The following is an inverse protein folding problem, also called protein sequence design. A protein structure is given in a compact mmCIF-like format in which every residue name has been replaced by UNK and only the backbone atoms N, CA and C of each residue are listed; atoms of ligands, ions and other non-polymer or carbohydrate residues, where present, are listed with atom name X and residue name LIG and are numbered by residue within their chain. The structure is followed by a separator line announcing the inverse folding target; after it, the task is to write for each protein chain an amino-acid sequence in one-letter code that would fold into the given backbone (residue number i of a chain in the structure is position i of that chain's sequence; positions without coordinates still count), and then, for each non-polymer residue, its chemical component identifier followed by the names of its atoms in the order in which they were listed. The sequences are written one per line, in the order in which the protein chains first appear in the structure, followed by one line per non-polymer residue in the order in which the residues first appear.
data_IF_938211668218
#
_entry.id   IF_938211668218
#
_cell.length_a   1.000
_cell.length_b   1.000
_cell.length_c   1.000
_cell.angle_alpha   90.00
_cell.angle_beta   90.00
_cell.angle_gamma   90.00
#
_symmetry.space_group_name_H-M   'P 1'
#
loop_
_entity.id
_entity.type
_entity.pdbx_description
1 polymer ?
#
# COMPACT_ATOMS: atom_id res chain seq x y z
N UNK A 1 -6.32 19.52 -12.06
CA UNK A 1 -7.10 18.10 -12.43
C UNK A 1 -7.39 18.14 -14.04
N UNK A 2 -6.90 17.26 -14.93
CA UNK A 2 -7.10 17.35 -15.91
C UNK A 2 -8.60 17.01 -16.19
N UNK A 3 -9.87 17.59 -17.17
CA UNK A 3 -11.20 17.08 -17.27
C UNK A 3 -11.45 15.96 -17.82
N UNK A 4 -10.50 15.36 -18.60
CA UNK A 4 -10.47 13.91 -19.60
C UNK A 4 -10.85 12.73 -18.39
N UNK A 5 -9.86 13.32 -17.38
CA UNK A 5 -10.29 12.24 -16.27
C UNK A 5 -11.52 11.87 -15.83
N UNK A 6 -13.02 12.74 -16.41
CA UNK A 6 -13.92 12.46 -16.17
C UNK A 6 -14.99 11.62 -16.94
N UNK A 7 -14.20 11.00 -17.73
CA UNK A 7 -14.12 9.47 -18.27
C UNK A 7 -14.13 8.24 -17.58
N UNK A 8 -13.64 8.10 -16.46
CA UNK A 8 -14.06 7.24 -15.57
C UNK A 8 -15.18 7.45 -14.53
N UNK A 9 -16.10 7.74 -14.80
CA UNK A 9 -17.04 7.66 -14.29
C UNK A 9 -17.78 6.46 -13.47
N UNK A 10 -17.41 5.66 -13.51
CA UNK A 10 -17.62 4.40 -12.73
C UNK A 10 -16.68 4.18 -11.84
N UNK A 11 -15.67 5.17 -11.89
CA UNK A 11 -14.57 4.96 -10.03
C UNK A 11 -15.00 5.47 -9.37
N UNK A 12 -15.24 5.44 -8.33
CA UNK A 12 -15.61 6.25 -6.84
C UNK A 12 -14.57 7.06 -6.40
N UNK A 13 -15.19 8.34 -6.78
CA UNK A 13 -14.70 9.94 -6.45
C UNK A 13 -13.37 9.73 -5.16
N UNK A 14 -13.34 8.91 -4.21
CA UNK A 14 -12.28 9.02 -3.56
C UNK A 14 -11.15 8.19 -3.95
N UNK A 15 -10.92 7.73 -4.96
CA UNK A 15 -9.86 7.37 -6.15
C UNK A 15 -8.94 8.54 -6.43
N UNK A 16 -10.11 9.58 -6.97
CA UNK A 16 -9.67 10.74 -7.77
C UNK A 16 -8.34 11.61 -7.59
N UNK A 17 -8.02 12.18 -5.91
CA UNK A 17 -6.78 12.35 -5.70
C UNK A 17 -5.14 11.22 -6.24
N UNK A 18 -5.71 10.13 -6.02
CA UNK A 18 -4.80 8.94 -6.48
C UNK A 18 -4.68 9.38 -7.82
N UNK A 19 -5.90 8.91 -8.59
CA UNK A 19 -5.80 9.14 -10.34
C UNK A 19 -4.69 10.30 -10.99
N UNK A 20 -5.07 11.37 -10.30
CA UNK A 20 -4.80 12.76 -10.20
C UNK A 20 -3.24 13.07 -10.40
N UNK A 21 -3.02 12.56 -8.88
CA UNK A 21 -1.31 12.20 -8.80
C UNK A 21 -0.59 11.39 -10.00
N UNK A 22 -0.93 10.26 -10.05
CA UNK A 22 -0.29 9.01 -10.75
C UNK A 22 -0.46 9.66 -12.29
N UNK A 23 -1.54 10.10 -12.70
CA UNK A 23 -1.82 10.67 -13.90
C UNK A 23 -0.78 12.10 -14.25
N UNK A 24 -0.52 12.92 -13.50
CA UNK A 24 -0.25 14.11 -13.45
C UNK A 24 1.70 13.84 -13.61
N UNK A 25 2.19 12.87 -12.32
CA UNK A 25 3.90 12.46 -12.87
C UNK A 25 3.72 11.38 -14.02
N UNK A 26 2.89 10.50 -14.28
CA UNK A 26 3.35 10.16 -15.22
C UNK A 26 3.62 10.53 -16.73
N UNK A 27 4.48 9.84 -17.50
CA UNK A 27 4.73 10.71 -18.98
C UNK A 27 4.01 10.63 -19.92
N UNK A 28 4.12 11.82 -20.74
CA UNK A 28 3.06 12.76 -21.62
C UNK A 28 2.36 12.02 -22.35
N UNK A 29 3.12 10.39 -22.87
CA UNK A 29 2.92 9.66 -23.73
C UNK A 29 1.53 8.55 -23.28
N UNK A 30 2.30 8.22 -22.19
CA UNK A 30 1.05 7.62 -21.04
C UNK A 30 -0.01 8.02 -21.13
N UNK A 31 0.05 9.58 -20.35
CA UNK A 31 -0.98 10.14 -20.18
C UNK A 31 -2.06 10.25 -20.99
N UNK A 32 -1.41 10.43 -22.19
CA UNK A 32 -2.44 10.35 -23.46
C UNK A 32 -3.03 9.41 -24.12
N UNK A 33 -2.64 8.39 -23.54
CA UNK A 33 -2.83 7.05 -24.06
C UNK A 33 -4.08 6.92 -23.26
N UNK A 34 -3.95 6.71 -21.80
CA UNK A 34 -4.96 6.76 -20.66
C UNK A 34 -5.57 7.62 -20.61
N UNK A 35 -5.56 8.90 -20.71
CA UNK A 35 -7.13 9.57 -21.13
C UNK A 35 -7.51 9.83 -21.98
N UNK A 36 -7.09 9.30 -23.54
CA UNK A 36 -7.57 9.52 -24.68
C UNK A 36 -8.62 7.93 -25.36
N UNK A 37 -7.66 6.75 -24.44
CA UNK A 37 -8.39 5.45 -25.01
C UNK A 37 -9.74 5.16 -24.79
N UNK A 38 -10.53 5.04 -25.61
CA UNK A 38 -12.10 4.88 -25.03
C UNK A 38 -12.33 3.09 -24.22
N UNK A 39 -10.95 2.05 -24.71
CA UNK A 39 -11.22 1.11 -24.71
C UNK A 39 -10.97 1.04 -23.14
N UNK A 40 -9.98 1.52 -22.69
CA UNK A 40 -9.57 1.51 -21.75
C UNK A 40 -10.94 2.00 -20.40
N UNK A 41 -10.86 1.21 -19.41
CA UNK A 41 -11.81 2.18 -18.30
C UNK A 41 -10.96 1.61 -17.04
N UNK A 42 -11.58 2.46 -16.06
CA UNK A 42 -11.38 2.28 -14.42
C UNK A 42 -12.44 2.10 -13.75
N UNK A 43 -13.15 0.93 -12.71
CA UNK A 43 -14.34 0.66 -12.10
C UNK A 43 -13.96 0.87 -10.77
N UNK A 44 -14.84 1.27 -9.85
CA UNK A 44 -14.89 0.95 -8.29
C UNK A 44 -16.01 0.32 -8.67
N UNK A 45 -16.53 -1.07 -7.94
CA UNK A 45 -17.39 -1.55 -7.17
C UNK A 45 -17.60 -2.52 -6.05
N UNK A 46 -17.89 -2.19 -5.42
CA UNK A 46 -17.73 -3.36 -3.55
C UNK A 46 -18.59 -4.57 -3.91
N UNK A 47 -19.67 -4.43 -4.32
CA UNK A 47 -20.48 -5.74 -5.27
C UNK A 47 -19.91 -6.88 -5.96
N UNK A 48 -18.68 -6.49 -6.53
CA UNK A 48 -18.35 -7.12 -7.48
C UNK A 48 -18.12 -8.30 -7.60
N UNK A 49 -18.10 -8.78 -6.20
CA UNK A 49 -17.47 -10.32 -5.73
C UNK A 49 -19.23 -10.75 -5.04
N UNK A 50 -20.33 -10.14 -4.71
CA UNK A 50 -21.04 -10.58 -4.27
C UNK A 50 -22.07 -10.84 -4.74
N UNK A 51 -22.62 -9.77 -6.28
CA UNK A 51 -23.62 -9.74 -6.79
C UNK A 51 -23.13 -11.03 -7.57
N UNK A 52 -25.05 -11.62 -8.26
CA UNK A 52 -25.02 -12.31 -9.24
C UNK A 52 -25.38 -12.18 -10.34
N UNK A 53 -25.61 -10.77 -10.69
CA UNK A 53 -25.23 -9.81 -12.31
C UNK A 53 -25.02 -8.13 -12.03
N UNK A 54 -23.73 -7.82 -12.45
CA UNK A 54 -23.58 -6.72 -12.57
C UNK A 54 -23.66 -6.49 -14.06
N UNK A 55 -24.50 -5.13 -14.05
CA UNK A 55 -24.25 -4.72 -15.56
C UNK A 55 -24.11 -3.30 -15.96
N UNK A 56 -22.83 -2.99 -16.14
CA UNK A 56 -22.31 -1.45 -17.11
C UNK A 56 -22.27 -1.38 -18.24
N UNK A 57 -23.32 -0.08 -18.42
CA UNK A 57 -23.22 0.51 -20.24
C UNK A 57 -22.18 1.15 -20.27
N UNK A 58 -21.62 0.93 -21.02
CA UNK A 58 -20.17 1.45 -21.78
C UNK A 58 -21.00 2.34 -23.18
N UNK A 59 -20.09 3.49 -23.18
CA UNK A 59 -20.57 4.17 -24.91
C UNK A 59 -19.75 3.97 -25.79
N UNK A 60 -18.77 2.68 -25.23
CA UNK A 60 -17.73 2.26 -26.51
C UNK A 60 -17.10 0.77 -26.16
N UNK A 61 -17.17 0.00 -26.86
CA UNK A 61 -16.05 -1.46 -26.47
C UNK A 61 -15.01 -1.41 -26.18
N UNK A 62 -15.36 -1.86 -24.50
CA UNK A 62 -14.25 -2.01 -23.60
C UNK A 62 -13.49 -3.23 -24.37
N UNK A 63 -11.98 -3.07 -24.06
CA UNK A 63 -10.97 -3.89 -24.26
C UNK A 63 -10.54 -4.11 -22.88
N UNK A 64 -9.70 -3.18 -21.72
CA UNK A 64 -9.29 -3.47 -21.07
C UNK A 64 -9.95 -2.48 -19.69
N UNK A 65 -10.31 -3.59 -18.35
CA UNK A 65 -10.86 -3.12 -17.61
C UNK A 65 -9.90 -2.98 -16.45
N UNK A 66 -9.71 -2.31 -15.57
CA UNK A 66 -9.28 -1.68 -14.49
C UNK A 66 -10.07 -2.09 -13.23
N UNK A 67 -10.27 -2.71 -12.16
CA UNK A 67 -11.32 -3.13 -11.40
C UNK A 67 -10.58 -2.77 -10.48
N UNK A 68 -11.03 -1.88 -9.01
CA UNK A 68 -10.59 -1.25 -8.17
C UNK A 68 -11.66 -1.69 -6.97
N UNK A 69 -10.59 -2.13 -6.05
CA UNK A 69 -12.05 -2.62 -4.62
C UNK A 69 -11.58 -1.38 -3.49
N UNK A 70 -12.78 -1.00 -3.10
CA UNK A 70 -12.52 0.03 -2.02
C UNK A 70 -11.44 -0.23 -0.73
N UNK A 71 -11.47 -1.36 -0.55
CA UNK A 71 -10.98 -2.30 0.54
C UNK A 71 -9.39 -1.23 0.32
N UNK A 72 -8.74 -1.40 -0.19
CA UNK A 72 -7.58 -0.54 -0.66
C UNK A 72 -7.25 0.90 -0.37
N UNK A 73 -8.28 1.86 -0.04
CA UNK A 73 -8.25 2.60 0.23
C UNK A 73 -8.07 2.78 1.88
N UNK A 74 -8.07 1.42 2.11
CA UNK A 74 -7.63 1.82 3.79
C UNK A 74 -6.08 1.30 4.15
N UNK A 75 -5.79 1.18 2.77
CA UNK A 75 -3.89 0.92 2.43
C UNK A 75 -3.34 2.55 2.74
N UNK A 76 -1.85 2.20 3.16
CA UNK A 76 -1.07 3.47 2.92
C UNK A 76 -1.11 4.06 1.64
N UNK A 77 -1.36 5.70 1.81
CA UNK A 77 -0.94 6.11 0.51
C UNK A 77 -0.17 5.57 -0.35
N UNK A 78 1.03 5.14 -0.14
CA UNK A 78 2.12 4.30 -1.62
C UNK A 78 1.93 3.26 -2.46
N UNK A 79 0.98 2.36 -1.09
CA UNK A 79 0.18 1.22 -1.60
C UNK A 79 -0.68 1.31 -2.70
N UNK A 80 -1.35 2.30 -2.40
CA UNK A 80 -2.63 2.91 -3.03
C UNK A 80 -2.29 3.24 -4.38
N UNK A 81 -1.30 4.45 -4.52
CA UNK A 81 -0.13 4.96 -6.08
C UNK A 81 0.11 3.97 -6.64
N UNK A 82 0.90 2.98 -5.90
CA UNK A 82 1.95 1.84 -6.43
C UNK A 82 1.14 0.96 -7.46
N UNK A 83 -0.04 0.45 -6.73
CA UNK A 83 -1.05 -0.54 -6.90
C UNK A 83 -1.52 -0.24 -8.36
N UNK A 84 -2.11 1.02 -8.68
CA UNK A 84 -3.13 2.25 -9.44
C UNK A 84 -1.80 2.23 -10.57
N UNK A 85 -0.71 2.66 -10.41
CA UNK A 85 0.23 2.47 -11.29
C UNK A 85 0.74 1.49 -12.29
N UNK A 86 0.80 0.79 -11.34
CA UNK A 86 1.51 -0.63 -11.64
C UNK A 86 0.03 -1.52 -12.68
N UNK A 87 -1.28 -1.26 -12.61
CA UNK A 87 -1.95 -1.68 -13.71
C UNK A 87 -2.14 -0.68 -14.81
N UNK A 88 -1.81 0.50 -14.43
CA UNK A 88 -1.67 1.28 -15.69
C UNK A 88 -0.44 0.79 -16.26
N UNK A 89 0.36 0.47 -16.07
CA UNK A 89 1.79 0.10 -16.57
C UNK A 89 1.47 -1.26 -17.26
N UNK A 90 0.63 -1.83 -16.63
CA UNK A 90 0.43 -3.19 -16.92
C UNK A 90 -0.42 -3.44 -18.76
N UNK A 91 -1.11 -2.11 -18.56
CA UNK A 91 -1.96 -1.82 -19.90
C UNK A 91 -1.09 -1.30 -20.53
N UNK A 92 -0.44 -0.28 -20.43
CA UNK A 92 0.31 0.36 -21.48
C UNK A 92 1.69 -0.85 -21.66
N UNK A 93 2.28 -2.02 -20.92
CA UNK A 93 3.00 -2.85 -21.86
C UNK A 93 2.12 -3.48 -22.63
N UNK A 94 0.54 -4.31 -22.60
CA UNK A 94 0.17 -4.90 -23.42
C UNK A 94 -0.24 -4.22 -24.20
N UNK A 95 -0.70 -2.89 -24.48
CA UNK A 95 -0.76 -2.14 -25.26
C UNK A 95 0.19 -2.20 -26.03
N UNK A 96 1.70 -2.12 -26.35
CA UNK A 96 2.95 -1.90 -27.21
C UNK A 96 3.19 -3.43 -27.58
N UNK A 97 2.59 -4.48 -26.84
CA UNK A 97 3.06 -5.73 -27.32
C UNK A 97 4.19 -6.63 -27.11
N UNK A 98 4.38 -6.29 -25.61
CA UNK A 98 5.74 -6.63 -24.99
C UNK A 98 4.57 -8.24 -24.47
N UNK A 99 5.71 -9.13 -24.91
CA UNK A 99 5.23 -10.58 -24.23
C UNK A 99 5.64 -10.54 -22.47
N UNK A 100 4.54 -11.95 -22.00
CA UNK A 100 4.24 -11.61 -20.63
C UNK A 100 5.02 -11.64 -19.81
N UNK A 101 6.42 -12.71 -20.28
CA UNK A 101 7.00 -13.69 -19.02
C UNK A 101 8.51 -12.48 -18.05
N UNK A 102 8.62 -11.30 -18.97
CA UNK A 102 9.49 -10.70 -17.96
C UNK A 102 9.00 -9.32 -17.65
N UNK A 103 7.83 -9.40 -17.05
CA UNK A 103 7.29 -8.54 -16.50
C UNK A 103 7.47 -7.44 -15.23
N UNK A 104 7.35 -7.99 -13.93
CA UNK A 104 7.67 -7.84 -12.35
C UNK A 104 8.70 -6.80 -12.42
N UNK A 105 9.60 -7.15 -12.53
CA UNK A 105 11.34 -6.38 -12.78
C UNK A 105 11.08 -5.01 -13.40
N UNK A 106 10.44 -5.48 -14.65
CA UNK A 106 9.98 -4.61 -15.46
C UNK A 106 9.84 -3.46 -15.65
N UNK A 107 8.14 -3.55 -14.62
CA UNK A 107 7.07 -2.85 -13.58
C UNK A 107 8.28 -2.00 -13.13
N UNK A 108 8.65 -2.43 -12.04
CA UNK A 108 9.16 -1.61 -10.99
C UNK A 108 10.39 -0.41 -11.50
N UNK A 109 11.02 -1.19 -12.42
CA UNK A 109 12.13 -0.19 -13.37
C UNK A 109 10.96 0.96 -13.95
N UNK A 110 10.22 0.18 -14.63
CA UNK A 110 9.43 1.43 -15.87
C UNK A 110 8.26 2.76 -14.71
N UNK A 111 8.32 2.08 -13.54
CA UNK A 111 7.06 2.72 -12.34
C UNK A 111 8.50 4.00 -11.71
N UNK A 112 9.86 3.45 -11.88
CA UNK A 112 10.51 4.76 -11.25
C UNK A 112 11.19 5.66 -12.54
N UNK A 113 11.36 4.94 -13.39
CA UNK A 113 11.00 6.24 -14.65
C UNK A 113 10.20 6.72 -14.99
N UNK A 114 8.62 6.58 -14.22
CA UNK A 114 7.36 7.20 -14.16
C UNK A 114 7.73 8.20 -12.88
N UNK A 115 8.77 8.29 -12.45
CA UNK A 115 8.72 8.97 -10.90
C UNK A 115 8.24 8.56 -9.67
N UNK A 116 7.69 7.52 -9.60
CA UNK A 116 7.27 6.33 -8.46
C UNK A 116 8.81 5.64 -7.67
N UNK A 117 9.77 5.86 -7.99
CA UNK A 117 10.86 5.01 -7.06
C UNK A 117 10.51 5.01 -6.23
N UNK A 118 9.93 6.45 -5.38
CA UNK A 118 9.69 6.40 -3.61
C UNK A 118 8.35 5.07 -3.56
N UNK A 119 7.20 4.78 -4.18
CA UNK A 119 5.77 4.36 -3.82
C UNK A 119 6.71 3.03 -4.08
N UNK A 120 7.72 2.64 -5.21
CA UNK A 120 8.34 1.41 -5.17
C UNK A 120 9.47 0.95 -4.30
N UNK A 121 10.02 1.28 -3.78
CA UNK A 121 11.26 1.61 -2.74
C UNK A 121 9.78 1.24 -1.18
N UNK A 122 8.83 1.76 -1.06
CA UNK A 122 8.51 1.84 0.10
C UNK A 122 7.45 0.46 0.03
N UNK A 123 6.83 -0.05 -1.32
CA UNK A 123 5.87 -1.21 -1.23
C UNK A 123 7.28 -2.42 -1.10
N UNK A 124 8.39 -2.39 -1.28
CA UNK A 124 9.48 -3.16 -1.56
C UNK A 124 10.07 -3.51 0.31
N UNK A 125 9.80 -2.34 0.64
CA UNK A 125 10.23 -2.27 2.22
C UNK A 125 9.49 -3.31 2.66
N UNK A 126 7.91 -2.44 2.83
CA UNK A 126 6.68 -3.20 3.43
C UNK A 126 6.70 -4.76 3.12
N UNK A 127 6.80 -5.43 2.00
CA UNK A 127 7.28 -6.74 1.71
C UNK A 127 8.07 -7.15 2.19
N UNK A 128 9.57 -6.52 2.41
CA UNK A 128 10.83 -7.98 3.08
C UNK A 128 10.19 -7.63 4.34
N UNK A 129 9.69 -6.34 5.08
CA UNK A 129 9.08 -6.47 6.64
C UNK A 129 8.09 -7.51 7.18
N UNK A 130 7.04 -7.46 6.02
CA UNK A 130 6.32 -8.44 6.30
C UNK A 130 6.63 -10.32 6.46
N UNK A 131 7.53 -10.41 5.63
CA UNK A 131 8.22 -11.63 5.70
C UNK A 131 9.59 -12.16 7.07
N UNK A 132 9.54 -10.82 7.73
CA UNK A 132 10.63 -10.92 9.02
C UNK A 132 9.93 -11.10 9.71
N UNK A 133 11.06 -12.48 10.77
CA UNK A 133 10.49 -12.84 11.89
C UNK A 133 9.60 -12.13 13.26
N UNK A 134 10.50 -10.85 12.90
CA UNK A 134 10.13 -9.67 14.01
C UNK A 134 8.92 -9.25 13.73
N UNK A 135 8.18 -9.35 12.62
CA UNK A 135 7.14 -8.96 12.43
C UNK A 135 5.93 -9.77 12.90
N UNK A 136 5.92 -11.45 12.29
CA UNK A 136 5.37 -12.65 12.55
C UNK A 136 5.14 -12.78 14.54
N UNK A 137 6.57 -11.88 15.11
CA UNK A 137 6.39 -11.94 16.83
C UNK A 137 5.49 -10.94 16.72
N UNK A 138 5.69 -10.07 16.59
CA UNK A 138 4.78 -8.49 16.64
C UNK A 138 3.08 -9.15 16.47
N UNK A 139 3.19 -9.21 15.56
CA UNK A 139 1.57 -9.72 14.84
C UNK A 139 0.88 -10.59 15.43
N UNK A 140 1.72 -12.07 15.94
CA UNK A 140 1.12 -13.02 17.15
C UNK A 140 0.94 -12.39 17.96
N UNK A 141 1.45 -11.55 19.06
CA UNK A 141 1.53 -10.97 19.97
C UNK A 141 0.32 -10.30 20.00
N UNK A 142 -0.15 -9.34 19.06
CA UNK A 142 -1.34 -8.51 18.63
C UNK A 142 -2.27 -9.00 19.01
N UNK A 143 -2.37 -10.22 18.20
CA UNK A 143 -3.84 -10.57 18.19
C UNK A 143 -4.41 -11.57 19.00
N UNK A 144 -3.59 -11.80 20.45
CA UNK A 144 -3.78 -12.19 21.54
C UNK A 144 -4.25 -11.05 22.57
N UNK A 145 -4.39 -9.65 22.49
CA UNK A 145 -4.53 -8.24 22.86
C UNK A 145 -5.74 -8.29 22.68
N UNK A 146 -6.09 -7.44 23.75
CA UNK A 146 -7.85 -6.92 23.47
C UNK A 146 -7.60 -5.43 22.45
N UNK A 147 -8.61 -5.23 21.99
CA UNK A 147 -8.68 -3.54 20.66
C UNK A 147 -8.14 -2.58 21.45
N UNK A 148 -9.05 -2.36 23.08
CA UNK A 148 -9.00 -1.45 23.71
C UNK A 148 -7.42 -0.90 24.03
N UNK A 149 -7.23 -2.10 24.31
CA UNK A 149 -4.99 -1.62 24.67
C UNK A 149 -4.59 -2.01 23.49
N UNK A 150 -4.89 -2.62 22.10
CA UNK A 150 -4.18 -2.14 21.30
C UNK A 150 -4.20 -0.72 20.40
N UNK A 151 -5.48 0.03 20.65
CA UNK A 151 -5.55 1.18 20.52
C UNK A 151 -5.06 2.53 21.11
N UNK A 152 -5.22 2.09 22.80
CA UNK A 152 -4.33 3.21 23.31
C UNK A 152 -3.07 3.27 23.13
N UNK A 153 -2.54 1.99 23.27
CA UNK A 153 -1.46 2.16 23.12
C UNK A 153 -0.17 2.08 21.31
N UNK A 154 -1.31 1.65 20.48
CA UNK A 154 -0.57 1.62 19.19
C UNK A 154 -1.95 2.39 18.04
N UNK A 155 -2.54 2.99 18.55
CA UNK A 155 -3.51 4.35 17.73
C UNK A 155 -2.70 5.21 17.08
N UNK A 156 -2.08 6.07 17.87
CA UNK A 156 -1.26 7.30 17.00
C UNK A 156 -0.53 6.56 16.25
N UNK A 157 0.62 5.47 16.60
CA UNK A 157 1.10 4.93 15.71
C UNK A 157 0.67 4.63 13.88
N UNK A 158 -0.53 3.66 14.83
CA UNK A 158 -2.10 2.98 13.41
C UNK A 158 -2.05 4.50 12.40
N UNK A 159 -2.71 5.74 12.62
CA UNK A 159 -2.64 6.65 12.36
C UNK A 159 -1.70 6.98 11.19
N UNK A 160 -0.46 7.28 11.98
CA UNK A 160 0.92 7.43 11.42
C UNK A 160 1.10 6.69 10.35
N UNK A 161 1.30 5.46 10.54
CA UNK A 161 1.29 4.49 9.56
C UNK A 161 0.48 4.07 8.52
N UNK A 162 -1.17 4.52 8.43
CA UNK A 162 -1.98 4.88 7.46
C UNK A 162 -1.53 6.37 6.67
N UNK A 163 -1.20 6.91 7.09
CA UNK A 163 -1.04 8.05 6.52
C UNK A 163 0.64 7.90 4.95
N UNK A 164 1.40 7.42 6.32
CA UNK A 164 2.99 7.60 5.40
C UNK A 164 3.19 6.03 5.07
N UNK A 165 2.66 5.01 5.94
CA UNK A 165 3.42 3.37 5.45
C UNK A 165 4.66 3.18 6.40
N UNK A 166 4.89 1.72 6.39
CA UNK A 166 5.96 1.85 7.20
C UNK A 166 6.97 2.44 6.41
N UNK A 167 7.45 1.65 5.12
CA UNK A 167 8.74 2.47 4.13
C UNK A 167 9.21 4.29 4.28
N UNK A 168 8.02 4.41 4.21
CA UNK A 168 8.06 6.30 4.17
C UNK A 168 8.92 6.76 5.82
N UNK A 169 8.76 6.02 6.62
CA UNK A 169 9.30 6.21 8.29
C UNK A 169 10.31 6.35 8.67
N UNK A 170 11.17 7.17 8.63
CA UNK A 170 12.61 7.35 8.90
C UNK A 170 12.77 6.95 10.46
N UNK A 171 14.35 6.83 10.62
CA UNK A 171 14.85 6.38 11.71
C UNK A 171 14.74 7.39 12.53
N UNK A 172 14.65 8.53 12.69
CA UNK A 172 13.87 9.85 13.12
C UNK A 172 12.72 9.89 14.24
N UNK A 173 11.76 9.98 12.74
CA UNK A 173 10.37 9.64 13.09
C UNK A 173 10.07 8.54 14.23
N UNK A 174 10.69 7.22 13.91
CA UNK A 174 10.33 6.35 14.31
C UNK A 174 10.62 6.50 15.77
N UNK A 175 12.05 7.04 16.18
CA UNK A 175 12.27 7.26 17.25
C UNK A 175 11.65 8.44 18.19
N UNK A 176 11.22 9.50 17.54
CA UNK A 176 10.50 10.31 18.53
C UNK A 176 9.24 9.76 18.38
N UNK A 177 8.54 8.46 17.71
CA UNK A 177 7.52 7.87 17.97
C UNK A 177 7.48 7.42 19.50
N UNK A 178 8.93 6.57 19.47
CA UNK A 178 8.92 5.62 20.66
C UNK A 178 9.16 6.97 22.10
N UNK A 179 9.35 7.99 21.62
CA UNK A 179 9.37 9.35 22.52
C UNK A 179 8.51 9.90 23.49
N UNK A 180 7.39 9.90 22.03
CA UNK A 180 5.83 10.69 22.23
C UNK A 180 5.03 9.84 23.37
N UNK A 181 4.96 8.46 23.24
CA UNK A 181 4.34 7.35 24.27
C UNK A 181 5.33 7.24 25.32
N UNK A 182 4.50 7.53 26.62
CA UNK A 182 5.08 7.30 27.61
C UNK A 182 5.06 6.00 27.85
N UNK A 183 5.23 4.81 27.12
CA UNK A 183 4.88 3.65 27.26
C UNK A 183 6.32 2.82 26.84
N UNK A 184 6.51 3.10 28.71
CA UNK A 184 7.84 1.53 29.16
C UNK A 184 6.88 0.31 28.27
N UNK A 185 7.97 -0.87 28.46
CA UNK A 185 8.78 -1.13 27.30
C UNK A 185 7.84 -1.95 27.26
N UNK A 186 6.52 -2.43 26.24
CA UNK A 186 5.92 -3.29 25.72
C UNK A 186 6.56 -4.03 24.60
N UNK A 187 7.58 -3.22 23.65
CA UNK A 187 8.26 -3.99 22.68
C UNK A 187 9.24 -4.48 23.69
N UNK A 188 10.23 -4.29 24.30
CA UNK A 188 10.77 -5.19 25.34
C UNK A 188 10.16 -6.58 25.93
N UNK A 189 8.90 -5.85 26.56
CA UNK A 189 7.96 -7.30 27.18
C UNK A 189 7.36 -8.53 25.92
N UNK A 190 7.40 -8.26 24.75
CA UNK A 190 7.40 -9.02 23.80
C UNK A 190 8.73 -10.06 23.29
N UNK A 191 9.95 -9.49 24.07
CA UNK A 191 11.17 -10.35 23.59
C UNK A 191 12.21 -9.49 24.47
N UNK A 192 12.67 -10.35 25.21
CA UNK A 192 13.40 -9.93 26.12
C UNK A 192 15.16 -8.96 25.25
N UNK A 193 15.35 -8.25 26.07
CA UNK A 193 16.26 -7.04 25.27
C UNK A 193 17.35 -7.38 24.70
N UNK A 194 18.48 -8.80 25.13
CA UNK A 194 18.66 -9.58 24.59
C UNK A 194 19.04 -10.11 22.92
N UNK A 195 17.66 -10.66 22.82
CA UNK A 195 17.09 -10.49 21.32
C UNK A 195 16.65 -9.34 20.33
N UNK A 196 16.39 -8.01 20.89
CA UNK A 196 16.38 -7.13 20.48
C UNK A 196 17.43 -6.74 19.66
N UNK A 197 18.81 -6.83 19.95
CA UNK A 197 19.87 -6.60 18.90
C UNK A 197 20.09 -6.75 17.46
N UNK A 198 20.42 -6.30 16.70
CA UNK A 198 20.44 -6.32 15.37
C UNK A 198 20.85 -7.88 15.13
N UNK A 199 19.81 -8.74 13.99
CA UNK A 199 20.48 -9.99 13.38
C UNK A 199 21.10 -9.17 12.50
N UNK A 200 22.14 -9.29 12.11
CA UNK A 200 22.87 -9.05 11.15
C UNK A 200 22.33 -10.49 10.14
N UNK A 201 22.29 -9.91 9.09
CA UNK A 201 21.37 -11.13 7.95
C UNK A 201 22.61 -10.22 6.87
N UNK A 202 23.84 -11.59 6.86
CA UNK A 202 24.12 -12.04 6.14
C UNK A 202 23.71 -12.51 5.15
N UNK A 203 23.42 -11.57 3.87
CA UNK A 203 23.20 -11.62 2.70
C UNK A 203 23.30 -10.20 2.05
N UNK A 204 23.64 -9.91 1.44
CA UNK A 204 24.29 -8.94 0.10
C UNK A 204 23.32 -7.31 0.26
N UNK A 205 23.88 -6.37 0.27
CA UNK A 205 23.47 -4.60 0.48
C UNK A 205 22.04 -4.67 0.63
N UNK A 206 21.41 -4.86 1.69
CA UNK A 206 20.44 -4.05 2.37
C UNK A 206 20.03 -2.62 2.48
N UNK A 207 19.02 -1.83 2.45
CA UNK A 207 19.39 -0.55 2.91
C UNK A 207 19.20 -0.49 4.72
N UNK A 208 19.49 -0.47 5.21
CA UNK A 208 19.94 -0.19 6.47
C UNK A 208 19.16 -1.60 7.73
N UNK A 209 20.18 -2.79 8.48
CA UNK A 209 19.41 -3.76 8.71
C UNK A 209 18.45 -3.27 9.89
N UNK A 210 17.49 -3.96 9.55
CA UNK A 210 15.44 -3.85 9.87
C UNK A 210 16.07 -4.23 11.41
N UNK A 211 16.00 -3.19 12.12
CA UNK A 211 15.37 -3.35 13.97
C UNK A 211 14.41 -4.24 13.82
N UNK A 212 14.57 -5.49 14.84
CA UNK A 212 13.49 -6.20 14.71
C UNK A 212 12.05 -5.47 15.80
N UNK A 213 12.99 -4.11 16.28
CA UNK A 213 11.39 -3.20 16.70
C UNK A 213 10.81 -2.98 15.76
N UNK A 214 11.53 -2.25 14.65
CA UNK A 214 10.72 -1.79 13.67
C UNK A 214 9.72 -2.89 12.92
N UNK A 215 10.18 -4.04 12.67
CA UNK A 215 8.91 -5.07 12.03
C UNK A 215 8.31 -5.92 13.36
N UNK A 216 8.47 -5.98 14.34
CA UNK A 216 7.46 -6.06 15.13
C UNK A 216 6.62 -5.26 15.41
N UNK A 217 7.00 -4.14 15.42
CA UNK A 217 5.93 -2.78 15.40
C UNK A 217 5.10 -2.99 13.98
N UNK A 218 5.20 -3.28 12.62
CA UNK A 218 4.58 -3.25 11.59
C UNK A 218 3.52 -4.51 12.24
N UNK A 219 4.32 -5.84 12.71
CA UNK A 219 3.10 -6.84 12.98
C UNK A 219 2.09 -6.69 13.71
N UNK A 220 2.76 -5.42 14.87
CA UNK A 220 1.33 -5.23 16.12
C UNK A 220 0.41 -4.58 14.98
N UNK A 221 0.83 -3.62 13.98
CA UNK A 221 -0.14 -1.92 13.39
C UNK A 221 -0.97 -3.20 12.08
N UNK A 222 -0.91 -3.70 11.49
CA UNK A 222 -1.46 -4.88 10.80
C UNK A 222 -2.44 -5.66 11.53
N UNK A 223 -2.24 -6.65 12.94
CA UNK A 223 -3.14 -6.92 13.72
C UNK A 223 -4.11 -5.96 14.02
N UNK A 224 -3.51 -4.58 14.77
CA UNK A 224 -4.63 -3.69 14.74
C UNK A 224 -5.62 -3.23 13.78
N UNK A 225 -5.11 -3.03 12.83
CA UNK A 225 -5.93 -2.98 11.15
C UNK A 225 -6.81 -4.04 11.11
N UNK A 226 -6.43 -5.05 10.76
CA UNK A 226 -7.49 -6.31 10.93
C UNK A 226 -8.58 -6.13 11.73
N UNK A 227 -8.50 -5.77 13.23
CA UNK A 227 -9.34 -5.97 14.03
C UNK A 227 -10.28 -4.46 13.85
N UNK A 228 -10.10 -3.73 13.25
CA UNK A 228 -10.56 -2.11 12.79
C UNK A 228 -11.39 -2.25 12.10
N UNK A 229 -10.97 -3.71 11.03
CA UNK A 229 -11.66 -3.77 9.96
C UNK A 229 -12.82 -4.78 10.36
N UNK A 230 -12.63 -6.26 11.09
CA UNK A 230 -13.34 -6.77 11.73
C UNK A 230 -14.78 -6.12 12.44
N UNK A 231 -14.32 -5.19 13.24
CA UNK A 231 -15.83 -4.65 14.34
C UNK A 231 -16.32 -3.38 13.55
N UNK A 232 -16.40 -3.15 11.72
CA UNK A 232 -16.71 -2.26 11.49
C UNK A 232 -15.92 -0.87 11.34
N UNK A 233 -15.44 -0.43 12.36
CA UNK A 233 -15.33 0.91 12.65
C UNK A 233 -14.72 1.51 11.11
N UNK A 234 -15.86 2.32 10.73
CA UNK A 234 -15.51 3.46 9.89
C UNK A 234 -15.23 4.51 10.15
N UNK A 235 -13.65 5.42 10.72
CA UNK A 235 -13.26 6.37 11.23
C UNK A 235 -11.67 6.18 10.19
N UNK A 236 -12.20 6.14 9.19
CA UNK A 236 -11.72 7.73 9.06
C UNK A 236 -11.36 8.40 7.31
#
# INVERSE_FOLDING_TARGET
MDKRMNRFKLCDLRFYPYLARIIERSPEEVREIVLNDRSFQILTDDEVLEALVLRYEFGAPIRTLVYLNTKILKEPDHQIIHTIASEIAHYIFKKQGAHTLILERKLDSLLIEWGFGKEVEAVRYDQVVSKSEGYKIGYDWAKKQNLDYLRQHFGLYFDQWNDQGLGSLSNKEFTMLNRKCETDPVLEDILPSQKLGFLESDIGEIPDPLSTRKTMLAGILTAVKEANLEKGDLYR
#
